data_IF_847773025588
#
_entry.id   IF_847773025588
#
_cell.length_a   1.000
_cell.length_b   1.000
_cell.length_c   1.000
_cell.angle_alpha   90.00
_cell.angle_beta   90.00
_cell.angle_gamma   90.00
#
_symmetry.space_group_name_H-M   'P 1'
#
loop_
_entity.id
_entity.type
_entity.pdbx_description
1 polymer ?
#
# COMPACT_ATOMS: atom_id res chain seq x y z
N UNK A 1 6.08 -14.07 3.88
CA UNK A 1 4.51 -13.09 4.45
C UNK A 1 5.24 -11.99 3.88
N UNK A 2 3.98 -11.30 2.88
CA UNK A 2 4.15 -10.16 2.46
C UNK A 2 4.31 -8.82 3.46
N UNK A 3 5.11 -7.84 3.67
CA UNK A 3 4.69 -6.63 4.44
C UNK A 3 4.69 -5.11 3.49
N UNK A 4 3.74 -4.79 3.20
CA UNK A 4 2.73 -3.37 3.06
C UNK A 4 3.30 -1.95 3.74
N UNK A 5 4.04 -1.18 4.01
CA UNK A 5 4.30 -0.15 4.42
C UNK A 5 3.37 1.09 3.80
N UNK A 6 2.38 1.50 4.60
CA UNK A 6 1.36 2.27 3.72
C UNK A 6 1.74 3.76 5.04
N UNK A 7 1.68 4.62 3.58
CA UNK A 7 1.42 6.22 4.36
C UNK A 7 2.52 6.88 4.11
N UNK A 8 3.98 6.81 3.31
CA UNK A 8 4.65 6.80 2.96
C UNK A 8 4.86 8.82 2.53
N UNK A 9 5.83 9.59 2.91
CA UNK A 9 5.57 10.61 2.39
C UNK A 9 6.89 11.41 2.22
N UNK A 10 7.56 11.31 3.41
CA UNK A 10 8.71 12.40 3.54
C UNK A 10 9.92 11.52 2.82
N UNK A 11 10.91 11.92 2.25
CA UNK A 11 11.90 11.73 1.50
C UNK A 11 12.71 10.72 1.73
N UNK A 12 13.27 11.42 3.21
CA UNK A 12 14.04 10.68 4.57
C UNK A 12 13.85 9.38 4.88
N UNK A 13 12.79 9.43 5.14
CA UNK A 13 12.06 8.63 5.77
C UNK A 13 11.66 6.90 4.93
N UNK A 14 11.46 7.27 3.79
CA UNK A 14 11.10 6.75 2.86
C UNK A 14 12.81 6.08 2.86
N UNK A 15 13.74 7.34 2.57
CA UNK A 15 15.19 6.23 2.28
C UNK A 15 15.47 4.99 3.55
N UNK A 16 15.15 5.71 4.43
CA UNK A 16 15.27 4.94 5.72
C UNK A 16 14.24 3.51 5.70
N UNK A 17 13.28 3.59 5.38
CA UNK A 17 12.14 2.63 5.31
C UNK A 17 12.69 1.49 4.32
N UNK A 18 13.15 1.78 2.71
CA UNK A 18 13.86 1.29 1.75
C UNK A 18 14.45 0.27 2.37
N UNK A 19 15.53 0.49 3.26
CA UNK A 19 16.84 0.16 3.41
C UNK A 19 16.25 -1.42 4.12
N UNK A 20 14.95 -1.08 4.96
CA UNK A 20 14.67 -2.20 5.64
C UNK A 20 13.85 -3.81 4.66
N UNK A 21 13.65 -5.29 4.99
CA UNK A 21 13.26 -5.86 3.95
C UNK A 21 11.75 -5.73 3.95
N UNK A 22 11.32 -4.62 3.14
CA UNK A 22 9.98 -4.36 3.14
C UNK A 22 9.59 -4.62 1.28
N UNK A 23 8.01 -5.22 1.36
CA UNK A 23 7.86 -5.72 -0.22
C UNK A 23 7.27 -4.73 -0.58
N UNK A 24 6.65 -3.80 -0.20
CA UNK A 24 5.62 -2.67 -0.43
C UNK A 24 5.88 -1.22 0.40
N UNK A 25 5.63 -0.45 -0.73
CA UNK A 25 5.19 1.16 0.00
C UNK A 25 3.82 1.65 -0.51
N UNK A 26 3.03 2.12 0.58
CA UNK A 26 2.12 2.72 -0.02
C UNK A 26 2.10 4.59 0.41
N UNK A 27 1.90 5.39 -0.72
CA UNK A 27 1.13 6.66 -1.17
C UNK A 27 0.49 6.96 -1.09
N UNK A 28 -0.05 7.51 -0.40
CA UNK A 28 -1.84 8.14 -0.41
C UNK A 28 -1.72 9.55 -0.99
N UNK A 29 -2.52 8.90 -1.82
CA UNK A 29 -2.92 10.30 -2.70
C UNK A 29 -4.69 10.84 -2.48
N UNK A 30 -4.99 10.64 -1.88
CA UNK A 30 -6.00 11.32 -1.41
C UNK A 30 -6.01 12.15 -0.39
N UNK A 31 -6.41 13.81 -1.32
CA UNK A 31 -6.54 14.96 -0.48
C UNK A 31 -6.66 15.27 1.26
N UNK A 32 -7.54 14.76 1.47
CA UNK A 32 -8.38 14.59 2.77
C UNK A 32 -7.31 14.06 3.99
N UNK A 33 -6.65 12.95 3.57
CA UNK A 33 -5.58 12.30 4.30
C UNK A 33 -4.06 13.75 5.23
N UNK A 34 -4.11 12.71 6.38
CA UNK A 34 -3.41 13.91 6.87
C UNK A 34 -1.55 12.72 6.35
N UNK A 35 -1.51 11.99 5.37
CA UNK A 35 -0.45 11.56 4.52
C UNK A 35 -1.01 11.66 3.40
N UNK A 36 -1.41 12.34 3.02
CA UNK A 36 -1.67 13.08 1.69
C UNK A 36 -0.03 13.62 0.96
N UNK A 37 0.28 12.85 -0.23
CA UNK A 37 1.40 12.93 -0.72
C UNK A 37 1.04 13.96 -2.31
N UNK A 38 1.36 15.50 -2.10
CA UNK A 38 1.43 16.52 -2.82
C UNK A 38 2.36 16.58 -4.02
N UNK A 39 2.12 17.37 -4.81
CA UNK A 39 3.43 17.80 -5.74
C UNK A 39 4.72 17.52 -5.08
N UNK A 40 5.32 16.21 -5.85
CA UNK A 40 6.82 15.97 -5.52
C UNK A 40 7.44 16.88 -5.75
N UNK A 41 8.32 17.87 -5.20
CA UNK A 41 9.54 19.07 -5.50
C UNK A 41 10.77 17.81 -6.20
N UNK A 42 10.86 18.44 -7.41
CA UNK A 42 11.77 17.63 -7.48
C UNK A 42 13.23 17.06 -6.34
N UNK A 43 13.75 18.07 -5.40
CA UNK A 43 14.15 18.58 -3.84
C UNK A 43 13.57 16.71 -3.60
N UNK A 44 12.60 16.30 -3.05
CA UNK A 44 12.40 15.07 -2.80
C UNK A 44 12.71 13.52 -3.01
N UNK A 45 13.15 13.87 -4.17
CA UNK A 45 14.04 12.78 -5.10
C UNK A 45 13.66 11.36 -4.83
N UNK A 46 12.28 10.63 -4.53
CA UNK A 46 12.52 9.77 -4.54
C UNK A 46 10.85 9.27 -5.50
N UNK A 47 10.34 10.21 -5.43
CA UNK A 47 9.03 9.68 -6.14
C UNK A 47 8.62 10.49 -7.65
N UNK A 48 9.40 10.89 -8.40
CA UNK A 48 9.18 11.55 -9.39
C UNK A 48 10.27 10.95 -10.63
N UNK A 49 9.51 10.71 -11.90
CA UNK A 49 10.20 11.09 -12.77
C UNK A 49 11.54 9.81 -12.67
N UNK A 50 11.13 8.35 -12.85
CA UNK A 50 12.31 7.43 -13.34
C UNK A 50 12.32 7.63 -14.61
N UNK A 51 12.32 8.39 -15.37
CA UNK A 51 13.05 8.45 -16.94
C UNK A 51 14.11 8.10 -16.73
N UNK A 52 14.58 7.01 -18.32
CA UNK A 52 15.93 6.53 -17.89
C UNK A 52 17.00 7.87 -18.00
N UNK A 53 16.77 9.06 -18.57
CA UNK A 53 17.33 9.89 -18.28
C UNK A 53 17.55 10.85 -17.04
N UNK A 54 16.99 10.46 -15.98
CA UNK A 54 16.84 10.93 -14.45
C UNK A 54 17.47 10.06 -13.66
N UNK A 55 17.79 8.55 -14.19
CA UNK A 55 18.22 7.88 -13.31
C UNK A 55 19.71 7.96 -14.17
N UNK A 56 19.91 8.23 -15.11
CA UNK A 56 21.26 8.54 -15.58
C UNK A 56 22.55 9.42 -15.23
N UNK A 57 21.01 10.60 -14.03
CA UNK A 57 22.23 11.22 -12.94
C UNK A 57 22.14 10.68 -11.77
N UNK A 58 22.37 9.90 -11.26
CA UNK A 58 21.70 9.02 -9.78
C UNK A 58 23.20 9.57 -8.97
N UNK A 59 24.38 10.04 -9.79
CA UNK A 59 25.52 11.16 -8.86
C UNK A 59 25.34 12.50 -8.83
N UNK A 60 25.06 13.02 -7.97
CA UNK A 60 24.88 14.51 -8.12
C UNK A 60 26.57 15.49 -8.35
N UNK A 61 25.92 16.32 -8.91
CA UNK A 61 27.78 17.20 -8.88
C UNK A 61 28.36 17.01 -8.22
N UNK A 62 28.19 17.31 -6.63
CA UNK A 62 29.17 16.89 -5.57
C UNK A 62 29.48 15.73 -5.29
N UNK A 63 29.09 14.78 -6.07
CA UNK A 63 29.68 13.49 -5.65
C UNK A 63 28.57 12.64 -4.95
N UNK A 64 27.83 13.19 -3.81
CA UNK A 64 26.65 12.12 -3.62
C UNK A 64 25.67 11.54 -4.58
N UNK A 65 25.27 10.59 -3.94
CA UNK A 65 24.50 9.54 -4.68
C UNK A 65 23.09 10.00 -4.30
N UNK A 66 22.46 9.78 -5.30
CA UNK A 66 21.08 9.75 -5.21
C UNK A 66 20.58 8.90 -4.67
N UNK A 67 19.39 8.90 -4.00
CA UNK A 67 18.56 7.79 -3.66
C UNK A 67 17.85 7.12 -5.23
N UNK A 68 17.91 6.31 -5.08
CA UNK A 68 17.45 5.19 -6.26
C UNK A 68 16.84 4.07 -5.70
N UNK A 69 15.16 4.12 -5.27
CA UNK A 69 14.25 3.61 -5.21
C UNK A 69 14.32 2.14 -5.49
N UNK A 70 14.53 1.30 -4.62
CA UNK A 70 14.70 -0.37 -4.96
C UNK A 70 13.93 -0.52 -5.84
N UNK A 71 14.10 -1.49 -6.96
CA UNK A 71 13.44 -2.48 -7.06
C UNK A 71 12.01 -3.62 -7.03
N UNK A 72 12.79 -4.25 -6.02
CA UNK A 72 12.37 -4.86 -5.14
C UNK A 72 11.19 -4.65 -4.14
N UNK A 73 10.99 -3.20 -3.90
CA UNK A 73 9.53 -2.64 -3.52
C UNK A 73 8.98 -2.08 -4.08
N UNK A 74 7.77 -2.63 -4.28
CA UNK A 74 6.38 -2.19 -5.41
C UNK A 74 5.80 -0.93 -4.81
N UNK A 75 5.72 0.42 -5.64
CA UNK A 75 4.83 1.31 -5.12
C UNK A 75 3.61 1.06 -4.99
N UNK A 76 2.74 1.58 -4.62
CA UNK A 76 1.15 1.44 -4.43
C UNK A 76 0.79 2.81 -4.03
N UNK A 77 -0.11 3.02 -4.91
CA UNK A 77 -1.09 4.56 -4.89
C UNK A 77 -2.32 4.03 -4.20
N UNK A 78 -2.55 4.66 -2.99
CA UNK A 78 -3.72 4.37 -2.10
C UNK A 78 -4.89 5.79 -3.33
N UNK A 79 -6.04 5.43 -3.40
CA UNK A 79 -7.06 6.95 -4.37
C UNK A 79 -7.92 6.09 -3.43
N UNK A 80 -9.15 7.20 -2.98
CA UNK A 80 -9.99 7.30 -2.26
C UNK A 80 -11.51 8.10 -3.81
N UNK A 81 -12.11 7.09 -4.07
CA UNK A 81 -13.18 7.84 -5.11
C UNK A 81 -12.72 8.56 -6.09
N UNK A 82 -11.72 8.28 -6.88
CA UNK A 82 -10.98 9.34 -7.75
C UNK A 82 -10.94 9.14 -8.94
N UNK A 83 -11.33 9.90 -9.72
CA UNK A 83 -11.39 9.88 -11.34
C UNK A 83 -10.26 9.10 -12.01
N UNK A 84 -10.71 8.45 -12.99
CA UNK A 84 -9.87 7.68 -13.57
C UNK A 84 -8.64 8.00 -14.26
N UNK A 85 -8.89 9.24 -14.76
CA UNK A 85 -8.04 10.19 -15.63
C UNK A 85 -6.85 10.71 -14.40
N UNK A 86 -7.41 11.24 -13.15
CA UNK A 86 -6.42 11.35 -12.03
C UNK A 86 -5.25 9.96 -11.86
N UNK A 87 -6.15 8.79 -11.61
CA UNK A 87 -5.20 7.72 -11.15
C UNK A 87 -4.09 7.45 -12.67
N UNK A 88 -4.80 7.68 -14.06
CA UNK A 88 -3.97 7.38 -14.60
C UNK A 88 -2.80 7.90 -14.42
N UNK A 89 -2.81 8.86 -14.59
CA UNK A 89 -1.62 10.26 -14.81
C UNK A 89 -0.89 9.71 -13.52
N UNK A 90 -1.15 9.58 -12.55
CA UNK A 90 -0.18 9.09 -10.84
C UNK A 90 0.38 7.93 -11.29
N UNK A 91 -0.25 6.74 -12.00
CA UNK A 91 0.19 5.87 -12.38
C UNK A 91 1.69 5.70 -13.10
N UNK A 92 1.17 6.72 -13.92
CA UNK A 92 2.52 7.26 -14.59
C UNK A 92 3.35 8.02 -14.49
N UNK A 93 3.28 9.28 -13.92
CA UNK A 93 4.16 10.11 -13.20
C UNK A 93 4.98 9.34 -11.93
N UNK A 94 4.06 8.62 -11.15
CA UNK A 94 4.90 7.64 -10.62
C UNK A 94 5.22 6.52 -10.74
N UNK A 95 5.19 5.83 -11.67
CA UNK A 95 5.58 4.55 -11.99
C UNK A 95 5.24 3.52 -10.88
N UNK A 96 3.97 3.69 -10.57
CA UNK A 96 3.23 2.87 -9.28
C UNK A 96 3.16 1.19 -10.13
N UNK A 97 3.53 0.36 -9.15
CA UNK A 97 3.14 -1.12 -9.46
C UNK A 97 1.99 -1.37 -9.35
N UNK A 98 1.10 -0.74 -7.60
CA UNK A 98 -0.38 -1.20 -7.60
C UNK A 98 -1.24 0.27 -7.35
N UNK A 99 -2.24 -0.04 -7.86
CA UNK A 99 -3.75 0.70 -7.90
C UNK A 99 -4.47 0.41 -6.74
N UNK A 100 -4.33 1.33 -5.39
CA UNK A 100 -5.15 0.72 -4.13
C UNK A 100 -6.19 1.50 -4.28
N UNK A 101 -7.12 0.93 -4.43
CA UNK A 101 -8.93 1.64 -4.56
C UNK A 101 -9.37 1.48 -2.92
N UNK A 102 -9.24 2.72 -2.01
CA UNK A 102 -10.18 2.34 -0.71
C UNK A 102 -11.21 3.07 -0.55
N UNK A 103 -11.99 3.72 -1.74
CA UNK A 103 -13.42 4.60 -1.69
C UNK A 103 -14.38 3.22 -1.41
N UNK A 104 -15.22 3.87 -2.43
CA UNK A 104 -16.71 3.28 -3.02
C UNK A 104 -16.56 2.68 -4.47
N UNK A 105 -15.37 2.23 -5.19
CA UNK A 105 -14.76 2.26 -6.38
C UNK A 105 -15.39 0.56 -6.90
N UNK A 106 -16.46 0.80 -7.72
CA UNK A 106 -17.22 -0.33 -8.27
C UNK A 106 -16.15 -1.17 -9.22
N UNK A 107 -16.21 -2.90 -9.23
CA UNK A 107 -15.67 -3.54 -10.45
C UNK A 107 -15.03 -3.24 -12.02
N UNK A 108 -16.13 -2.28 -12.00
CA UNK A 108 -16.17 -1.73 -13.61
C UNK A 108 -15.01 -0.88 -13.46
N UNK A 109 -14.38 0.03 -12.31
CA UNK A 109 -13.43 0.96 -12.75
C UNK A 109 -12.79 0.46 -12.95
N UNK A 110 -12.34 -0.96 -12.00
CA UNK A 110 -10.80 -1.77 -12.24
C UNK A 110 -10.76 -2.40 -13.40
N UNK A 111 -12.01 -2.64 -14.28
CA UNK A 111 -11.87 -3.47 -15.92
C UNK A 111 -11.69 -2.04 -16.48
N UNK A 112 -11.99 -1.08 -16.56
CA UNK A 112 -11.72 -0.08 -17.60
C UNK A 112 -10.44 0.50 -16.93
N UNK A 113 -10.04 0.81 -16.06
CA UNK A 113 -8.19 1.09 -15.81
C UNK A 113 -7.42 0.04 -16.31
N UNK A 114 -7.71 -1.26 -16.50
CA UNK A 114 -6.85 -2.52 -16.33
C UNK A 114 -6.98 -2.23 -18.11
N UNK A 115 -8.21 -2.19 -18.99
CA UNK A 115 -8.39 -2.11 -20.16
C UNK A 115 -7.96 -0.69 -20.80
N UNK A 116 -7.42 0.47 -20.06
CA UNK A 116 -6.64 1.56 -20.45
C UNK A 116 -5.21 1.12 -20.22
N UNK A 117 -4.81 0.83 -19.21
CA UNK A 117 -3.18 0.40 -18.39
C UNK A 117 -2.28 -0.17 -19.04
N UNK A 118 -3.17 -1.64 -19.44
CA UNK A 118 -2.15 -2.39 -19.45
C UNK A 118 -1.68 -2.57 -20.99
N UNK A 119 -2.46 -2.18 -21.68
CA UNK A 119 -1.80 -2.33 -23.24
C UNK A 119 -0.30 -1.29 -23.31
N UNK A 120 -0.80 -0.25 -23.20
CA UNK A 120 0.33 0.43 -23.24
C UNK A 120 0.88 1.75 -22.35
N UNK A 121 0.47 1.50 -21.09
CA UNK A 121 0.97 2.87 -20.57
C UNK A 121 1.73 1.64 -19.26
N UNK A 122 1.04 1.30 -18.69
CA UNK A 122 1.66 0.04 -17.34
C UNK A 122 1.26 -0.68 -17.40
N UNK A 123 2.18 -2.10 -18.05
CA UNK A 123 1.53 -3.45 -18.18
C UNK A 123 1.62 -4.11 -17.23
N UNK A 124 2.14 -3.96 -16.26
CA UNK A 124 2.91 -4.81 -15.08
C UNK A 124 1.55 -4.21 -13.78
N UNK A 125 0.73 -3.21 -13.83
CA UNK A 125 -0.08 -2.56 -12.89
C UNK A 125 -0.97 -3.41 -12.10
N UNK A 126 -1.51 -3.80 -11.26
CA UNK A 126 -2.20 -4.46 -10.37
C UNK A 126 -2.81 -3.26 -9.64
N UNK A 127 -4.33 -4.54 -9.31
CA UNK A 127 -5.14 -3.51 -8.90
C UNK A 127 -5.02 -3.94 -7.07
N UNK A 128 -5.08 -3.21 -6.17
CA UNK A 128 -5.81 -4.04 -5.08
C UNK A 128 -6.96 -2.90 -4.26
N UNK A 129 -7.94 -3.91 -4.01
CA UNK A 129 -8.77 -3.32 -3.44
C UNK A 129 -9.45 -3.27 -1.61
N UNK A 130 -9.83 -2.49 -0.90
CA UNK A 130 -9.84 -2.63 0.11
C UNK A 130 -11.21 -2.36 0.93
N UNK A 131 -11.36 -3.24 1.77
CA UNK A 131 -12.77 -3.32 2.52
C UNK A 131 -12.45 -3.36 3.93
N UNK A 132 -13.55 -2.71 4.34
CA UNK A 132 -13.72 -2.45 5.83
C UNK A 132 -14.53 -3.52 6.65
N UNK A 133 -13.80 -4.49 7.56
CA UNK A 133 -14.79 -5.61 7.85
C UNK A 133 -14.89 -5.44 9.32
N UNK A 134 -15.99 -5.88 9.62
CA UNK A 134 -16.15 -6.27 11.47
C UNK A 134 -16.91 -7.51 11.63
N UNK A 135 -17.83 -8.19 10.92
CA UNK A 135 -18.42 -9.48 10.84
C UNK A 135 -18.22 -9.78 9.57
N UNK A 136 -18.66 -10.86 9.30
CA UNK A 136 -19.19 -11.86 8.11
C UNK A 136 -19.99 -11.32 7.19
N UNK A 137 -20.96 -10.35 7.92
CA UNK A 137 -21.96 -10.06 6.59
C UNK A 137 -21.11 -8.86 6.07
N UNK A 138 -20.30 -8.48 6.16
CA UNK A 138 -19.19 -7.52 5.31
C UNK A 138 -18.44 -8.31 4.38
N UNK A 139 -18.38 -9.27 4.51
CA UNK A 139 -17.60 -10.19 3.08
C UNK A 139 -18.19 -10.30 1.91
N UNK A 140 -19.77 -9.85 2.11
CA UNK A 140 -20.74 -10.15 1.31
C UNK A 140 -20.08 -9.14 -0.13
N UNK A 141 -19.84 -8.04 0.16
CA UNK A 141 -19.50 -7.07 -0.71
C UNK A 141 -18.23 -7.68 -1.70
N UNK A 142 -17.54 -8.28 -0.84
CA UNK A 142 -16.11 -8.63 -1.87
C UNK A 142 -16.25 -9.29 -2.51
N UNK A 143 -17.30 -10.71 -2.43
CA UNK A 143 -17.61 -11.03 -3.32
C UNK A 143 -17.59 -10.62 -4.91
N UNK A 144 -17.99 -9.55 -5.28
CA UNK A 144 -18.08 -8.85 -6.64
C UNK A 144 -16.94 -8.22 -7.19
N UNK A 145 -15.54 -8.89 -6.48
CA UNK A 145 -14.17 -8.46 -6.89
C UNK A 145 -13.50 -9.18 -6.70
N UNK A 146 -13.88 -10.88 -6.19
CA UNK A 146 -13.31 -11.35 -6.55
C UNK A 146 -12.69 -12.35 -7.97
N UNK A 147 -11.58 -12.68 -8.57
CA UNK A 147 -10.94 -12.11 -9.63
C UNK A 147 -11.29 -11.04 -10.47
N UNK A 148 -11.72 -9.75 -9.80
CA UNK A 148 -11.13 -8.57 -10.31
C UNK A 148 -10.18 -8.11 -10.07
N UNK A 149 -10.15 -7.60 -9.15
CA UNK A 149 -9.12 -7.34 -8.36
C UNK A 149 -7.64 -8.06 -8.37
N UNK A 150 -6.47 -7.71 -7.88
CA UNK A 150 -5.44 -9.20 -8.13
C UNK A 150 -4.84 -8.67 -6.67
N UNK A 151 -5.41 -8.15 -5.72
CA UNK A 151 -5.06 -8.36 -4.04
C UNK A 151 -6.62 -7.48 -3.38
N UNK A 152 -6.38 -8.02 -2.00
CA UNK A 152 -7.48 -7.49 -1.14
C UNK A 152 -6.96 -6.91 0.30
N UNK A 153 -7.24 -5.85 0.93
CA UNK A 153 -6.66 -5.47 1.64
C UNK A 153 -8.26 -5.40 2.99
N UNK A 154 -7.83 -6.41 4.11
CA UNK A 154 -9.16 -6.27 4.98
C UNK A 154 -8.70 -5.50 5.87
N UNK A 155 -9.21 -4.34 6.26
CA UNK A 155 -9.15 -3.28 7.44
C UNK A 155 -10.03 -3.21 8.47
N UNK A 156 -9.69 -2.49 8.82
CA UNK A 156 -10.83 -2.77 10.27
C UNK A 156 -11.90 -1.50 9.72
N UNK A 157 -12.90 -1.74 9.87
CA UNK A 157 -14.15 -0.89 9.84
C UNK A 157 -14.89 -0.18 11.04
N UNK A 158 -13.74 0.88 11.27
CA UNK A 158 -14.12 1.91 12.30
C UNK A 158 -15.56 2.49 12.06
N UNK A 159 -15.94 3.03 13.11
CA UNK A 159 -17.37 3.96 12.91
C UNK A 159 -17.11 5.06 12.41
N UNK A 160 -15.69 5.62 12.37
CA UNK A 160 -15.13 6.56 11.93
C UNK A 160 -13.97 6.47 10.75
N UNK A 161 -13.88 7.62 10.02
CA UNK A 161 -12.45 7.80 8.68
C UNK A 161 -11.32 8.06 10.15
N UNK A 162 -10.69 6.86 9.96
CA UNK A 162 -9.10 7.24 10.19
C UNK A 162 -8.86 6.02 11.84
N UNK A 163 -7.90 5.11 11.46
CA UNK A 163 -7.45 4.58 12.17
C UNK A 163 -7.40 4.49 13.86
N UNK A 164 -8.17 3.91 14.31
CA UNK A 164 -8.95 3.62 15.91
C UNK A 164 -7.38 2.67 16.63
N UNK A 165 -6.81 2.66 15.95
CA UNK A 165 -5.61 1.54 16.01
C UNK A 165 -6.03 -0.07 17.45
N UNK A 166 -7.61 -0.36 16.45
CA UNK A 166 -8.39 -1.38 17.18
C UNK A 166 -7.57 -2.69 15.79
N UNK A 167 -8.17 -3.93 16.10
CA UNK A 167 -7.68 -5.14 14.89
C UNK A 167 -9.85 -5.08 15.18
N UNK A 168 -10.04 -5.65 14.34
CA UNK A 168 -11.22 -6.75 14.09
C UNK A 168 -10.82 -7.91 14.88
N UNK A 169 -11.67 -8.43 15.04
CA UNK A 169 -11.42 -10.48 14.92
C UNK A 169 -11.11 -11.14 14.06
N UNK A 170 -9.84 -11.01 13.43
CA UNK A 170 -9.96 -12.18 12.23
C UNK A 170 -10.26 -13.13 11.72
N UNK A 171 -10.78 -14.41 13.02
CA UNK A 171 -11.38 -15.06 12.66
C UNK A 171 -13.02 -15.16 11.54
N UNK A 172 -13.03 -13.94 12.03
CA UNK A 172 -14.34 -13.76 11.04
C UNK A 172 -13.95 -13.75 9.46
N UNK A 173 -12.54 -14.03 9.06
CA UNK A 173 -12.20 -14.06 7.64
C UNK A 173 -12.61 -16.10 7.60
N UNK A 174 -12.01 -16.73 8.23
CA UNK A 174 -12.81 -17.77 8.28
C UNK A 174 -13.66 -17.98 7.23
N UNK A 175 -14.23 -17.71 7.23
CA UNK A 175 -16.21 -17.11 6.22
C UNK A 175 -15.26 -16.52 4.49
N UNK A 176 -14.40 -16.40 4.70
CA UNK A 176 -13.96 -15.83 3.22
C UNK A 176 -13.67 -17.06 2.43
N UNK A 177 -13.91 -16.91 1.41
CA UNK A 177 -14.12 -18.18 0.22
C UNK A 177 -13.54 -18.12 -1.48
N UNK A 178 -13.15 -17.08 -1.58
CA UNK A 178 -12.91 -16.24 -2.24
C UNK A 178 -11.43 -16.48 -2.72
N UNK A 179 -10.88 -16.64 -4.02
CA UNK A 179 -9.79 -17.73 -4.85
C UNK A 179 -8.81 -15.87 -4.29
N UNK A 180 -8.95 -14.75 -4.58
CA UNK A 180 -8.29 -13.57 -4.40
C UNK A 180 -7.34 -13.44 -3.21
N UNK A 181 -5.83 -13.25 -3.26
CA UNK A 181 -5.44 -13.12 -1.60
C UNK A 181 -5.77 -11.75 -1.52
N UNK A 182 -4.88 -11.88 0.16
CA UNK A 182 -5.36 -10.47 1.01
C UNK A 182 -3.81 -10.28 1.90
N UNK A 183 -3.92 -9.00 2.61
CA UNK A 183 -3.37 -8.64 2.98
C UNK A 183 -4.07 -8.29 4.19
N UNK A 184 -4.05 -8.33 5.52
CA UNK A 184 -4.41 -7.95 7.00
C UNK A 184 -3.82 -6.27 7.00
N UNK A 185 -5.35 -5.83 7.70
CA UNK A 185 -4.46 -3.90 7.96
C UNK A 185 -5.73 -3.89 9.28
N UNK A 186 -5.34 -2.66 9.38
CA UNK A 186 -6.39 -1.94 10.96
C UNK A 186 -5.95 -2.63 12.04
N UNK A 187 -5.25 -1.65 12.76
CA UNK A 187 -4.34 -1.36 14.05
C UNK A 187 -3.15 -1.91 14.36
N UNK A 188 -2.31 -3.10 13.12
CA UNK A 188 -1.72 -3.70 13.11
C UNK A 188 -0.08 -2.97 14.08
N UNK A 189 -0.03 -3.59 14.99
CA UNK A 189 1.03 -2.92 15.65
C UNK A 189 2.23 -4.12 16.31
N UNK A 190 3.41 -3.42 16.55
CA UNK A 190 4.58 -4.28 17.36
C UNK A 190 4.27 -5.40 17.71
N UNK A 191 3.46 -5.55 18.51
CA UNK A 191 3.11 -6.56 19.66
C UNK A 191 2.27 -7.96 19.11
N UNK A 192 1.87 -7.51 17.92
CA UNK A 192 0.91 -8.39 16.79
C UNK A 192 1.68 -9.59 15.88
N UNK A 193 2.66 -9.59 15.99
CA UNK A 193 3.37 -10.31 15.43
C UNK A 193 3.37 -11.98 15.68
N UNK A 194 3.13 -12.68 16.90
CA UNK A 194 3.31 -13.89 16.99
C UNK A 194 1.21 -13.89 16.98
N UNK A 195 0.41 -13.24 17.14
CA UNK A 195 -0.76 -13.83 16.43
C UNK A 195 -0.76 -13.28 14.56
N UNK A 196 -0.19 -13.07 14.28
CA UNK A 196 -0.17 -12.91 12.56
C UNK A 196 0.72 -13.84 12.36
N UNK A 197 1.93 -14.56 13.39
CA UNK A 197 2.59 -15.72 12.60
C UNK A 197 1.70 -16.96 12.67
N UNK A 198 0.74 -16.79 14.01
CA UNK A 198 -0.31 -17.90 14.35
C UNK A 198 -1.49 -17.61 13.34
N UNK A 199 -1.25 -16.84 12.26
CA UNK A 199 -3.18 -16.73 11.54
C UNK A 199 -2.82 -17.60 10.18
N UNK A 200 -3.97 -18.47 10.21
CA UNK A 200 -3.87 -19.28 8.78
C UNK A 200 -5.02 -19.13 8.28
N UNK A 201 -4.81 -18.75 6.98
CA UNK A 201 -6.37 -18.70 5.76
C UNK A 201 -5.04 -19.29 4.22
N UNK A 202 -5.56 -19.90 3.80
CA UNK A 202 -5.43 -20.03 2.49
C UNK A 202 -4.91 -18.94 1.72
N UNK A 203 -5.55 -17.98 1.64
CA UNK A 203 -5.37 -16.59 1.15
C UNK A 203 -4.90 -16.01 1.70
N UNK A 204 -4.02 -15.66 2.69
CA UNK A 204 -3.46 -14.97 3.33
C UNK A 204 -2.03 -14.63 3.18
N UNK A 205 -1.54 -13.86 2.59
CA UNK A 205 -0.24 -13.42 2.11
C UNK A 205 0.87 -12.37 3.12
N UNK A 206 0.19 -11.63 3.78
CA UNK A 206 0.74 -10.50 4.54
C UNK A 206 0.03 -9.52 4.74
N UNK A 207 0.70 -8.04 5.12
CA UNK A 207 0.26 -7.44 6.38
C UNK A 207 0.33 -6.05 5.42
N UNK A 208 -0.67 -4.93 5.92
CA UNK A 208 -0.56 -3.35 5.74
C UNK A 208 -0.50 -2.52 6.86
N UNK A 209 1.05 -2.60 6.96
CA UNK A 209 1.26 -1.79 8.50
C UNK A 209 1.16 -0.25 8.53
N UNK A 210 0.49 0.83 9.16
CA UNK A 210 0.59 2.23 9.17
C UNK A 210 0.51 3.04 10.34
N UNK A 211 -0.35 3.24 10.72
CA UNK A 211 -0.26 4.29 11.99
C UNK A 211 0.45 3.97 13.21
N UNK A 212 0.48 2.80 13.54
CA UNK A 212 1.16 2.04 15.03
C UNK A 212 2.88 2.40 14.67
N UNK A 213 3.04 1.90 13.60
CA UNK A 213 4.81 2.52 12.95
C UNK A 213 4.82 4.14 13.29
N UNK A 214 4.30 4.86 13.37
CA UNK A 214 4.50 6.61 12.98
C UNK A 214 4.68 6.97 14.47
N UNK A 215 5.47 8.16 14.24
CA UNK A 215 6.08 9.07 15.40
C UNK A 215 4.66 10.16 14.72
N UNK A 216 4.46 10.68 13.94
CA UNK A 216 3.87 11.55 13.52
C UNK A 216 2.96 11.54 11.88
N UNK A 217 1.93 11.73 11.78
CA UNK A 217 1.59 11.41 10.47
C UNK A 217 2.18 10.97 9.32
N UNK A 218 2.53 9.99 8.43
CA UNK A 218 3.20 10.08 7.42
C UNK A 218 4.84 9.84 7.86
N UNK A 219 5.34 9.72 9.21
CA UNK A 219 6.83 9.96 9.19
C UNK A 219 6.96 8.51 10.28
N UNK A 220 7.58 7.22 9.52
CA UNK A 220 7.48 6.13 10.57
C UNK A 220 8.39 6.15 11.65
N UNK A 221 8.32 5.77 12.48
CA UNK A 221 9.31 4.85 13.74
C UNK A 221 10.05 3.70 12.69
N UNK A 222 11.32 4.24 12.37
CA UNK A 222 12.34 3.31 11.83
C UNK A 222 12.63 2.34 12.49
N UNK A 223 12.76 2.13 13.76
CA UNK A 223 13.69 1.36 14.61
C UNK A 223 12.44 0.23 15.02
N UNK A 224 11.26 1.04 15.43
CA UNK A 224 9.90 0.22 15.83
C UNK A 224 9.68 -0.62 14.24
N UNK A 225 9.69 -0.44 13.33
CA UNK A 225 9.32 -0.81 12.27
C UNK A 225 10.20 -2.32 11.83
N UNK A 226 11.61 -1.58 11.77
CA UNK A 226 12.53 -2.73 11.82
C UNK A 226 12.62 -3.92 12.90
N UNK A 227 12.14 -3.84 14.12
CA UNK A 227 12.42 -4.79 15.09
C UNK A 227 11.07 -5.41 14.11
N UNK A 228 9.68 -5.37 14.07
CA UNK A 228 8.85 -5.68 13.69
C UNK A 228 8.95 -6.75 12.46
N UNK A 229 9.51 -6.23 11.22
CA UNK A 229 9.79 -6.69 10.19
C UNK A 229 10.77 -7.79 10.51
N UNK A 230 11.96 -7.83 11.43
CA UNK A 230 12.77 -8.84 11.62
C UNK A 230 12.60 -10.00 11.91
N UNK A 231 11.57 -9.69 12.84
CA UNK A 231 10.64 -10.74 13.74
C UNK A 231 9.65 -11.45 13.03
N UNK A 232 9.01 -10.71 12.23
CA UNK A 232 8.10 -11.27 11.26
C UNK A 232 8.45 -12.31 9.59
N UNK A 233 9.87 -11.61 9.91
CA UNK A 233 10.87 -12.43 8.80
C UNK A 233 11.62 -14.10 9.16
N UNK A 234 11.35 -13.68 11.07
CA UNK A 234 11.98 -15.07 11.09
C UNK A 234 10.70 -16.28 11.18
#
# INVERSE_FOLDING_TARGET
MLIKVCGMRDAKNIRDVAALDVDMMGFNFWPHSKRFVRMISSEAGIMPDYSPERLAYAVNPDGTRHFVFPKRIKRVGLFVDEMPQTIITYVYNYSLDYIHLHGSEPPVLIENLRRTLIPDIAPQVKFIKAFGISNVDDLEQVRAYDGVADLFIFDYKSPGKGGSGKHFDWSVLDAYQGSTPFLLSGGIGPDDVEALKAFHHPQFIGVDVNSKFETEPAVKDVDKLRTFVEKLRE
#
